data_IF_581816222115
#
_entry.id   IF_581816222115
#
_cell.length_a   1.000
_cell.length_b   1.000
_cell.length_c   1.000
_cell.angle_alpha   90.00
_cell.angle_beta   90.00
_cell.angle_gamma   90.00
#
_symmetry.space_group_name_H-M   'P 1'
#
loop_
_entity.id
_entity.type
_entity.pdbx_description
1 polymer ?
#
# COMPACT_ATOMS: atom_id res chain seq x y z
N UNK A 1 -20.83 -60.03 -27.22
CA UNK A 1 -21.49 -58.74 -27.13
C UNK A 1 -22.13 -58.18 -25.41
N UNK A 2 -22.59 -58.26 -24.66
CA UNK A 2 -23.17 -58.68 -23.42
C UNK A 2 -21.88 -57.79 -21.99
N UNK A 3 -20.57 -58.56 -22.34
CA UNK A 3 -19.75 -58.40 -21.90
C UNK A 3 -18.71 -56.99 -22.35
N UNK A 4 -18.59 -56.87 -23.55
CA UNK A 4 -18.54 -55.50 -23.85
C UNK A 4 -18.69 -54.34 -23.95
N UNK A 5 -19.93 -54.10 -23.85
CA UNK A 5 -20.80 -53.39 -23.25
C UNK A 5 -21.03 -53.05 -21.72
N UNK A 6 -20.51 -54.07 -21.23
CA UNK A 6 -20.09 -53.95 -19.47
C UNK A 6 -19.18 -52.74 -19.33
N UNK A 7 -18.29 -53.32 -20.41
CA UNK A 7 -16.76 -52.74 -20.10
C UNK A 7 -16.37 -51.09 -20.74
N UNK A 8 -17.77 -51.04 -21.74
CA UNK A 8 -17.88 -49.98 -22.07
C UNK A 8 -18.15 -48.84 -21.28
N UNK A 9 -19.29 -49.44 -20.86
CA UNK A 9 -19.96 -48.53 -19.81
C UNK A 9 -19.33 -48.15 -18.75
N UNK A 10 -18.39 -48.91 -17.84
CA UNK A 10 -17.58 -49.26 -16.50
C UNK A 10 -16.95 -47.76 -17.01
N UNK A 11 -15.87 -47.39 -18.14
CA UNK A 11 -14.58 -47.27 -18.74
C UNK A 11 -15.34 -45.21 -18.64
N UNK A 12 -16.78 -45.19 -19.13
CA UNK A 12 -17.71 -43.94 -19.38
C UNK A 12 -18.26 -43.64 -17.82
N UNK A 13 -18.29 -44.98 -17.13
CA UNK A 13 -18.46 -44.28 -15.25
C UNK A 13 -17.12 -43.50 -14.67
N UNK A 14 -16.10 -44.12 -15.72
CA UNK A 14 -14.54 -43.71 -14.54
C UNK A 14 -14.32 -42.25 -15.48
N UNK A 15 -14.38 -41.55 -16.62
CA UNK A 15 -13.92 -40.76 -17.22
C UNK A 15 -14.74 -39.76 -16.54
N UNK A 16 -15.86 -40.06 -15.95
CA UNK A 16 -16.39 -39.39 -15.48
C UNK A 16 -16.10 -38.54 -13.65
N UNK A 17 -15.40 -39.66 -12.76
CA UNK A 17 -15.02 -38.92 -12.09
C UNK A 17 -13.69 -38.75 -11.67
N UNK A 18 -13.42 -38.30 -13.57
CA UNK A 18 -12.33 -37.38 -13.52
C UNK A 18 -12.11 -36.18 -14.02
N UNK A 19 -13.17 -35.29 -13.98
CA UNK A 19 -13.52 -33.99 -14.28
C UNK A 19 -13.28 -33.54 -12.80
N UNK A 20 -11.88 -32.82 -12.87
CA UNK A 20 -11.79 -31.52 -12.06
C UNK A 20 -12.82 -30.80 -11.32
N UNK A 21 -13.76 -31.02 -10.23
CA UNK A 21 -14.15 -30.59 -9.35
C UNK A 21 -14.22 -28.95 -9.77
N UNK A 22 -15.27 -28.23 -10.68
CA UNK A 22 -15.00 -26.89 -11.32
C UNK A 22 -15.91 -26.14 -9.39
N UNK A 23 -15.13 -26.03 -8.97
CA UNK A 23 -16.24 -25.39 -7.54
C UNK A 23 -16.78 -24.13 -8.45
N UNK A 24 -18.34 -24.53 -7.99
CA UNK A 24 -18.96 -23.58 -8.72
C UNK A 24 -19.12 -22.11 -8.08
N UNK A 25 -18.93 -21.30 -9.34
CA UNK A 25 -19.40 -19.68 -9.01
C UNK A 25 -20.96 -19.51 -8.81
N UNK A 26 -20.14 -19.19 -7.42
CA UNK A 26 -21.74 -18.69 -6.72
C UNK A 26 -22.40 -17.40 -7.26
N UNK A 27 -23.52 -17.18 -7.40
CA UNK A 27 -24.41 -16.49 -7.21
C UNK A 27 -24.58 -15.99 -8.75
N UNK A 28 -25.41 -14.71 -9.58
CA UNK A 28 -25.33 -13.92 -10.23
C UNK A 28 -25.62 -12.77 -9.67
N UNK A 29 -25.45 -11.52 -10.66
CA UNK A 29 -25.59 -10.37 -10.16
C UNK A 29 -27.20 -9.96 -9.97
N UNK A 30 -28.09 -10.19 -10.47
CA UNK A 30 -29.24 -10.04 -10.03
C UNK A 30 -29.60 -11.02 -8.75
N UNK A 31 -28.98 -11.80 -8.20
CA UNK A 31 -28.99 -12.47 -6.64
C UNK A 31 -28.75 -11.43 -5.88
N UNK A 32 -27.60 -10.22 -5.99
CA UNK A 32 -26.96 -9.56 -5.03
C UNK A 32 -27.59 -8.13 -4.87
N UNK A 33 -28.52 -7.86 -3.71
CA UNK A 33 -29.11 -6.46 -3.18
C UNK A 33 -28.03 -5.42 -2.96
N UNK A 34 -28.39 -4.00 -3.14
CA UNK A 34 -27.46 -3.35 -3.06
C UNK A 34 -27.21 -2.98 -1.48
N UNK A 35 -26.27 -2.98 -1.29
CA UNK A 35 -26.02 -2.79 0.19
C UNK A 35 -25.06 -1.14 0.49
N UNK A 36 -25.42 -0.67 2.05
CA UNK A 36 -24.72 0.54 2.42
C UNK A 36 -23.55 0.56 1.76
N UNK A 37 -22.55 -0.18 1.77
CA UNK A 37 -20.86 -0.24 1.61
C UNK A 37 -20.39 -1.50 1.20
N UNK A 38 -19.78 -1.89 0.24
CA UNK A 38 -18.65 -2.66 -0.25
C UNK A 38 -17.18 -2.18 -0.48
N UNK A 39 -16.45 -2.97 0.11
CA UNK A 39 -15.34 -2.88 0.86
C UNK A 39 -14.26 -4.30 -0.50
N UNK A 40 -13.51 -3.55 -1.60
CA UNK A 40 -13.22 -4.21 -2.70
C UNK A 40 -11.40 -4.30 -1.92
N UNK A 41 -10.72 -5.26 -1.64
CA UNK A 41 -9.45 -5.87 -0.92
C UNK A 41 -9.09 -5.95 -2.22
N UNK A 42 -8.38 -5.44 -3.34
CA UNK A 42 -7.47 -5.91 -4.07
C UNK A 42 -5.99 -6.36 -4.05
N UNK A 43 -5.81 -7.30 -3.87
CA UNK A 43 -4.32 -8.48 -3.41
C UNK A 43 -3.51 -8.93 -4.77
N UNK A 44 -2.79 -8.23 -5.27
CA UNK A 44 -1.79 -8.62 -6.63
C UNK A 44 -1.06 -9.22 -5.74
N UNK A 45 -1.11 -10.59 -5.96
CA UNK A 45 -0.34 -11.52 -4.87
C UNK A 45 0.56 -12.53 -5.36
N UNK A 46 0.74 -12.56 -6.93
CA UNK A 46 1.40 -13.19 -7.81
C UNK A 46 2.40 -12.83 -8.08
N UNK A 47 3.18 -13.13 -6.82
CA UNK A 47 4.95 -12.07 -6.23
C UNK A 47 5.35 -13.24 -5.25
N UNK A 48 6.52 -12.80 -4.24
CA UNK A 48 6.61 -13.25 -3.13
C UNK A 48 6.30 -12.86 -1.69
N UNK A 49 5.26 -11.77 -1.55
CA UNK A 49 4.62 -11.85 -1.02
C UNK A 49 2.97 -12.63 -0.60
N UNK A 50 3.27 -14.19 -1.72
CA UNK A 50 2.09 -14.60 -1.83
C UNK A 50 1.13 -15.06 -0.69
N UNK A 51 2.50 -15.88 0.39
CA UNK A 51 2.60 -16.50 1.22
C UNK A 51 1.50 -15.28 2.90
N UNK A 52 2.18 -14.02 2.49
CA UNK A 52 1.56 -12.91 3.18
C UNK A 52 0.24 -12.82 3.08
N UNK A 53 -0.27 -12.80 1.79
CA UNK A 53 -1.48 -12.65 0.94
C UNK A 53 -2.65 -13.50 2.25
N UNK A 54 -2.21 -14.77 1.79
CA UNK A 54 -2.80 -15.58 2.36
C UNK A 54 -3.33 -15.59 4.10
N UNK A 55 -1.86 -15.00 4.48
CA UNK A 55 -2.00 -15.19 5.63
C UNK A 55 -3.10 -13.70 6.28
N UNK A 56 -2.92 -13.19 5.38
CA UNK A 56 -3.92 -11.58 5.98
C UNK A 56 -5.46 -11.67 5.12
N UNK A 57 -5.31 -12.88 4.50
CA UNK A 57 -6.75 -13.71 3.78
C UNK A 57 -7.49 -14.42 4.97
N UNK A 58 -6.62 -15.06 5.64
CA UNK A 58 -7.15 -15.83 6.57
C UNK A 58 -7.13 -14.89 7.77
N UNK A 59 -6.38 -13.70 7.96
CA UNK A 59 -6.88 -12.60 9.25
C UNK A 59 -8.04 -12.42 8.92
N UNK A 60 -8.41 -11.82 7.55
CA UNK A 60 -9.53 -11.06 7.32
C UNK A 60 -10.87 -12.26 8.14
N UNK A 61 -11.35 -13.47 7.45
CA UNK A 61 -11.78 -14.11 8.36
C UNK A 61 -12.35 -14.64 9.88
N UNK A 62 -10.98 -13.58 10.48
CA UNK A 62 -11.20 -13.42 11.97
C UNK A 62 -11.69 -12.42 12.58
N UNK A 63 -12.36 -11.32 11.78
CA UNK A 63 -12.49 -10.20 12.29
C UNK A 63 -13.69 -10.23 11.86
N UNK A 64 -14.13 -8.56 11.79
CA UNK A 64 -15.72 -8.37 11.63
C UNK A 64 -16.28 -8.49 10.17
N UNK A 65 -17.04 -9.19 10.29
CA UNK A 65 -17.64 -9.32 8.47
C UNK A 65 -18.75 -9.20 8.52
N UNK A 66 -19.53 -8.23 7.45
CA UNK A 66 -20.68 -7.38 7.61
C UNK A 66 -21.54 -8.54 7.37
N UNK A 67 -22.83 -8.30 7.86
CA UNK A 67 -24.17 -9.09 7.12
C UNK A 67 -24.60 -8.50 6.30
N UNK A 68 -25.96 -7.92 6.41
CA UNK A 68 -26.57 -7.41 5.75
C UNK A 68 -26.29 -5.68 5.35
N UNK A 69 -25.60 -5.22 5.90
CA UNK A 69 -25.38 -3.46 5.61
C UNK A 69 -24.41 -3.48 4.77
N UNK A 70 -23.00 -4.44 4.84
CA UNK A 70 -22.31 -4.49 3.76
C UNK A 70 -21.95 -5.65 3.18
N UNK A 71 -20.50 -5.71 2.22
CA UNK A 71 -19.81 -6.27 0.97
C UNK A 71 -18.10 -6.55 1.75
N UNK A 72 -18.06 -7.38 2.01
CA UNK A 72 -16.46 -7.47 2.21
C UNK A 72 -15.91 -8.53 0.81
N UNK A 73 -15.12 -7.91 0.12
CA UNK A 73 -15.02 -8.89 -1.07
C UNK A 73 -13.48 -8.70 -1.39
N UNK A 74 -12.99 -9.99 -1.90
CA UNK A 74 -11.32 -10.09 -2.06
C UNK A 74 -10.82 -10.57 -3.61
N UNK A 75 -10.45 -9.22 -4.30
CA UNK A 75 -9.56 -9.61 -5.91
C UNK A 75 -8.21 -10.30 -5.53
N UNK A 76 -8.28 -11.61 -5.72
CA UNK A 76 -7.25 -12.65 -4.83
C UNK A 76 -6.22 -13.04 -6.47
N UNK A 77 -5.43 -12.37 -6.32
CA UNK A 77 -3.85 -13.24 -7.44
C UNK A 77 -3.37 -14.12 -6.49
N UNK A 78 -3.23 -15.10 -6.66
CA UNK A 78 -2.05 -16.14 -5.96
C UNK A 78 -1.07 -16.53 -7.23
N UNK A 79 -0.35 -17.32 -6.89
CA UNK A 79 0.72 -17.60 -7.95
C UNK A 79 0.53 -18.82 -8.83
N UNK A 80 0.64 -19.18 -9.93
CA UNK A 80 -0.27 -20.28 -10.81
C UNK A 80 -1.25 -20.32 -10.82
N UNK A 81 -2.62 -19.21 -10.40
CA UNK A 81 -3.95 -19.41 -10.69
C UNK A 81 -4.67 -18.42 -11.32
N UNK A 82 -5.59 -18.26 -12.16
CA UNK A 82 -6.35 -17.59 -12.30
C UNK A 82 -6.61 -16.89 -11.18
N UNK A 83 -6.87 -15.19 -11.25
CA UNK A 83 -7.63 -14.44 -10.59
C UNK A 83 -8.91 -14.46 -10.05
N UNK A 84 -9.13 -14.99 -8.30
CA UNK A 84 -10.82 -14.60 -7.95
C UNK A 84 -11.19 -13.61 -7.62
N UNK A 85 -12.61 -13.21 -7.96
CA UNK A 85 -13.44 -12.17 -6.70
C UNK A 85 -13.99 -13.34 -5.46
N UNK A 86 -13.48 -12.73 -4.65
CA UNK A 86 -14.18 -13.50 -3.40
C UNK A 86 -14.97 -13.21 -2.29
N UNK A 87 -16.09 -13.79 -1.86
CA UNK A 87 -16.69 -13.28 -1.21
C UNK A 87 -16.89 -13.33 0.56
N UNK A 88 -16.44 -12.74 1.61
CA UNK A 88 -16.44 -13.72 2.81
C UNK A 88 -17.19 -12.91 3.80
N UNK A 89 -17.94 -14.14 4.27
CA UNK A 89 -19.59 -13.55 4.54
C UNK A 89 -19.70 -15.13 5.77
N UNK A 90 -21.01 -14.87 6.01
CA UNK A 90 -21.46 -15.84 6.70
C UNK A 90 -22.42 -16.99 5.93
N UNK A 91 -22.66 -17.82 6.43
CA UNK A 91 -23.38 -19.12 5.64
C UNK A 91 -24.56 -19.30 6.35
N UNK A 92 -25.34 -20.63 6.14
CA UNK A 92 -26.72 -20.30 6.65
C UNK A 92 -26.56 -21.14 8.56
N UNK A 93 -25.54 -21.70 9.11
CA UNK A 93 -25.47 -21.98 9.97
C UNK A 93 -24.33 -20.60 11.01
N UNK A 94 -24.10 -19.80 10.46
CA UNK A 94 -23.45 -18.59 11.23
C UNK A 94 -21.89 -18.51 10.91
N UNK A 95 -21.51 -19.73 10.27
CA UNK A 95 -19.95 -19.79 10.49
C UNK A 95 -19.44 -18.75 9.42
N UNK A 96 -18.32 -18.90 9.08
CA UNK A 96 -17.70 -17.92 8.19
C UNK A 96 -17.16 -18.97 6.90
N UNK A 97 -17.73 -18.03 5.90
CA UNK A 97 -17.83 -18.68 4.61
C UNK A 97 -17.25 -17.69 3.41
N UNK A 98 -16.00 -18.57 2.78
CA UNK A 98 -15.34 -17.79 1.50
C UNK A 98 -16.09 -18.47 0.16
N UNK A 99 -16.79 -17.52 -0.34
CA UNK A 99 -17.71 -17.82 -1.33
C UNK A 99 -16.60 -17.31 -3.26
N UNK A 100 -16.34 -18.20 -3.85
CA UNK A 100 -16.03 -17.64 -5.48
C UNK A 100 -17.09 -17.10 -6.04
N UNK A 101 -17.18 -16.00 -6.32
CA UNK A 101 -18.21 -15.28 -7.21
C UNK A 101 -17.54 -15.13 -8.51
N UNK A 102 -16.87 -14.84 -8.57
CA UNK A 102 -15.88 -14.60 -10.21
C UNK A 102 -14.25 -15.29 -10.46
N UNK A 103 -14.13 -15.90 -11.51
CA UNK A 103 -13.25 -16.15 -11.98
C UNK A 103 -12.95 -15.31 -13.22
N UNK A 104 -11.98 -14.84 -13.04
CA UNK A 104 -11.29 -13.81 -14.20
C UNK A 104 -10.41 -14.49 -15.06
N UNK A 105 -10.01 -14.22 -16.45
CA UNK A 105 -9.35 -14.85 -17.26
C UNK A 105 -7.98 -14.70 -16.99
N UNK A 106 -6.97 -15.43 -17.04
CA UNK A 106 -5.27 -15.30 -17.10
C UNK A 106 -5.11 -14.03 -17.31
N UNK A 107 -4.58 -13.33 -16.32
CA UNK A 107 -3.86 -12.03 -16.53
C UNK A 107 -3.53 -11.80 -15.79
N UNK A 108 -1.94 -10.41 -15.72
CA UNK A 108 -1.19 -9.80 -14.64
C UNK A 108 -2.31 -8.58 -14.00
N UNK A 109 -2.07 -9.17 -12.71
CA UNK A 109 -2.67 -8.06 -11.95
C UNK A 109 -2.09 -6.76 -12.10
N UNK A 110 -0.61 -6.46 -11.62
CA UNK A 110 -0.18 -5.16 -11.59
C UNK A 110 -0.68 -4.00 -13.43
N UNK A 111 -1.63 -4.29 -13.17
CA UNK A 111 -2.30 -3.45 -14.54
C UNK A 111 -3.30 -2.65 -14.20
N UNK A 112 -3.15 -1.02 -14.44
CA UNK A 112 -4.18 -0.69 -14.96
C UNK A 112 -5.82 -1.02 -15.30
N UNK A 113 -6.09 -1.93 -16.21
CA UNK A 113 -7.24 -2.38 -16.73
C UNK A 113 -7.40 -3.93 -15.76
N UNK A 114 -6.73 -4.62 -14.76
CA UNK A 114 -6.88 -5.72 -14.49
C UNK A 114 -7.43 -4.93 -13.23
N UNK A 115 -6.68 -4.05 -12.42
CA UNK A 115 -7.75 -3.18 -11.67
C UNK A 115 -9.08 -2.46 -11.88
N UNK A 116 -9.52 -2.36 -12.85
CA UNK A 116 -10.38 -1.81 -13.13
C UNK A 116 -11.22 -2.61 -13.47
N UNK A 117 -10.85 -3.89 -14.62
CA UNK A 117 -12.16 -4.72 -14.38
C UNK A 117 -12.54 -5.47 -13.23
N UNK A 118 -11.36 -5.49 -12.03
CA UNK A 118 -11.71 -5.97 -11.00
C UNK A 118 -12.74 -5.55 -10.33
N UNK A 119 -12.65 -3.91 -10.33
CA UNK A 119 -13.73 -2.80 -9.53
C UNK A 119 -15.19 -2.59 -9.78
N UNK A 120 -15.00 -3.17 -11.75
CA UNK A 120 -15.98 -2.80 -12.89
C UNK A 120 -16.96 -4.10 -12.10
N UNK A 121 -16.26 -5.60 -12.08
CA UNK A 121 -16.89 -6.96 -12.04
C UNK A 121 -17.54 -6.66 -10.12
N UNK A 122 -16.57 -6.01 -9.36
CA UNK A 122 -17.07 -5.90 -7.89
C UNK A 122 -18.22 -5.06 -7.58
N UNK A 123 -18.46 -3.96 -8.14
CA UNK A 123 -19.78 -3.42 -8.61
C UNK A 123 -21.35 -3.64 -9.01
N UNK A 124 -20.37 -4.78 -10.02
CA UNK A 124 -21.84 -5.32 -10.75
C UNK A 124 -22.35 -6.41 -9.87
N UNK A 125 -21.33 -7.14 -9.07
CA UNK A 125 -21.87 -8.03 -8.28
C UNK A 125 -22.76 -7.76 -6.93
N UNK A 126 -21.85 -6.70 -6.53
CA UNK A 126 -21.70 -6.01 -5.19
C UNK A 126 -22.35 -4.78 -5.36
N UNK A 127 -23.42 -4.62 -5.40
CA UNK A 127 -23.91 -2.91 -5.75
C UNK A 127 -23.89 -2.41 -4.59
N UNK A 128 -23.43 -0.98 -3.89
CA UNK A 128 -23.71 -0.21 -3.01
C UNK A 128 -23.75 1.23 -2.79
N UNK A 129 -23.85 1.89 -1.71
CA UNK A 129 -23.86 3.07 -1.74
C UNK A 129 -22.41 3.81 -1.86
N UNK A 130 -21.21 3.48 -0.93
CA UNK A 130 -20.35 3.55 -0.71
C UNK A 130 -19.43 2.66 -1.06
N UNK A 131 -18.30 2.56 -1.94
CA UNK A 131 -17.18 1.87 -1.69
C UNK A 131 -15.81 2.12 -1.17
N UNK A 132 -15.30 1.12 -0.36
CA UNK A 132 -13.97 1.26 -0.17
C UNK A 132 -12.95 0.81 -0.55
N UNK A 133 -11.84 0.86 -1.29
CA UNK A 133 -10.34 0.10 -1.74
C UNK A 133 -9.70 0.08 -0.99
N UNK A 134 -8.89 -1.19 -0.93
CA UNK A 134 -7.97 -1.37 -0.14
C UNK A 134 -6.82 -2.28 -1.23
N UNK A 135 -5.72 -1.54 -1.36
CA UNK A 135 -4.54 -1.90 -2.56
C UNK A 135 -3.45 -2.56 -1.80
N UNK A 136 -3.53 -4.07 -2.19
CA UNK A 136 -2.61 -5.09 -1.53
C UNK A 136 -1.36 -5.45 -2.48
N UNK A 137 -0.17 -4.66 -2.35
CA UNK A 137 0.79 -5.28 -2.68
C UNK A 137 2.66 -4.78 -2.36
N UNK A 138 3.17 -5.17 -3.14
CA UNK A 138 4.47 -4.03 -3.24
C UNK A 138 4.25 -2.58 -4.16
N UNK A 139 4.87 -1.78 -3.59
CA UNK A 139 5.00 -0.25 -3.56
C UNK A 139 6.37 0.24 -3.59
N UNK A 140 6.43 1.58 -4.75
CA UNK A 140 7.25 2.42 -4.64
C UNK A 140 6.98 4.06 -5.01
N UNK A 141 5.88 4.51 -3.95
CA UNK A 141 5.65 5.46 -3.84
C UNK A 141 4.74 5.82 -5.32
N UNK A 142 5.32 7.39 -5.80
CA UNK A 142 5.64 8.42 -7.15
C UNK A 142 6.18 7.69 -7.95
N UNK A 143 7.09 6.87 -7.69
CA UNK A 143 8.36 6.85 -9.02
C UNK A 143 8.22 6.29 -10.14
N UNK A 144 8.38 6.01 -11.26
CA UNK A 144 7.90 5.99 -12.38
C UNK A 144 8.19 4.29 -12.32
N UNK A 145 7.72 3.72 -13.30
CA UNK A 145 7.66 2.32 -13.65
C UNK A 145 9.10 2.25 -13.87
N UNK A 146 9.70 0.75 -13.41
CA UNK A 146 10.59 0.23 -13.60
C UNK A 146 12.21 1.10 -13.21
N UNK A 147 11.52 2.35 -12.71
CA UNK A 147 12.91 3.09 -12.47
C UNK A 147 13.61 2.53 -11.29
N UNK A 148 13.70 1.48 -10.60
CA UNK A 148 14.66 0.53 -10.15
C UNK A 148 15.57 -0.47 -10.99
N UNK A 149 14.64 -1.54 -11.54
CA UNK A 149 14.92 -1.78 -12.95
C UNK A 149 16.19 -1.69 -13.48
N UNK A 150 16.06 -0.04 -13.89
CA UNK A 150 16.69 0.84 -15.11
C UNK A 150 17.59 1.48 -14.55
N UNK A 151 17.54 1.60 -13.16
CA UNK A 151 18.71 1.95 -12.41
C UNK A 151 19.36 1.33 -11.77
N UNK A 152 20.34 -0.02 -11.77
CA UNK A 152 20.40 -0.89 -10.95
C UNK A 152 21.70 -0.37 -9.83
N UNK A 153 22.55 0.30 -10.36
CA UNK A 153 23.31 0.74 -9.32
C UNK A 153 23.00 1.47 -8.12
N UNK A 154 21.54 1.83 -8.44
CA UNK A 154 20.61 2.49 -7.41
C UNK A 154 19.50 1.44 -6.76
N UNK A 155 19.14 0.39 -7.03
CA UNK A 155 18.95 -0.89 -6.44
C UNK A 155 20.44 -1.46 -5.35
N UNK A 156 20.16 -1.78 -4.43
CA UNK A 156 20.97 -2.45 -3.12
C UNK A 156 22.20 -2.98 -3.71
N UNK A 157 23.10 -2.43 -3.23
CA UNK A 157 24.65 -3.54 -3.66
C UNK A 157 24.00 -4.81 -3.49
N UNK A 158 24.67 -5.26 -5.18
CA UNK A 158 24.11 -6.52 -5.23
C UNK A 158 24.43 -7.93 -4.21
N UNK A 159 25.55 -7.49 -3.51
CA UNK A 159 26.33 -8.40 -2.19
C UNK A 159 25.40 -8.60 -0.71
N UNK A 160 24.17 -8.02 -0.46
CA UNK A 160 23.36 -7.90 0.68
C UNK A 160 24.20 -7.07 1.69
N UNK A 161 25.54 -6.81 1.48
CA UNK A 161 26.20 -6.10 2.86
C UNK A 161 25.76 -4.88 2.83
N UNK A 162 25.07 -4.43 3.86
CA UNK A 162 25.03 -3.33 4.22
C UNK A 162 25.95 -2.65 4.95
N UNK A 163 26.56 -1.28 4.55
CA UNK A 163 27.35 -0.83 5.37
C UNK A 163 27.13 -0.74 6.37
N UNK A 164 27.47 -1.88 7.32
CA UNK A 164 26.98 -1.23 9.04
C UNK A 164 28.08 -0.16 9.74
N UNK A 165 29.14 -0.23 8.71
CA UNK A 165 30.63 0.97 9.05
C UNK A 165 30.20 2.38 9.52
N UNK A 166 28.91 2.73 9.06
CA UNK A 166 28.64 4.18 9.47
C UNK A 166 27.93 4.61 10.53
N UNK A 167 27.67 3.47 11.46
CA UNK A 167 26.73 3.41 12.76
C UNK A 167 27.73 3.56 13.84
N UNK A 168 29.25 3.10 13.80
CA UNK A 168 30.27 3.32 15.03
C UNK A 168 30.52 4.52 14.97
N UNK A 169 30.48 6.02 14.77
CA UNK A 169 31.31 7.14 15.19
C UNK A 169 30.24 7.94 15.34
N UNK A 170 29.17 7.68 15.78
CA UNK A 170 28.16 8.28 16.62
C UNK A 170 27.97 7.67 18.35
N UNK A 171 28.66 8.12 19.32
CA UNK A 171 28.32 7.74 20.40
C UNK A 171 26.99 7.53 21.32
N UNK A 172 26.18 7.19 20.26
CA UNK A 172 24.49 7.39 21.09
C UNK A 172 24.61 5.84 21.50
N UNK A 173 24.73 5.10 22.41
CA UNK A 173 24.37 3.62 22.70
C UNK A 173 22.89 3.42 22.34
N UNK A 174 23.10 2.38 21.26
CA UNK A 174 21.43 2.07 20.58
C UNK A 174 20.83 1.63 21.72
N UNK A 175 19.65 1.93 21.95
CA UNK A 175 18.74 1.43 23.19
C UNK A 175 18.64 0.38 22.81
N UNK A 176 18.45 -1.02 21.66
CA UNK A 176 18.53 -2.01 21.84
C UNK A 176 19.32 -3.25 22.19
N UNK A 177 20.39 -2.37 22.48
CA UNK A 177 21.40 -3.66 23.19
C UNK A 177 21.67 -3.89 24.18
N UNK A 178 20.69 -3.33 24.84
CA UNK A 178 20.75 -3.80 26.29
C UNK A 178 19.72 -4.92 26.50
N UNK A 179 18.67 -5.09 25.47
CA UNK A 179 17.26 -5.86 25.40
C UNK A 179 17.84 -7.47 25.18
N UNK A 180 19.13 -8.02 24.54
CA UNK A 180 19.06 -8.81 24.36
C UNK A 180 20.13 -9.58 24.99
N UNK A 181 20.39 -10.56 25.56
CA UNK A 181 21.40 -11.45 25.37
C UNK A 181 22.60 -11.98 24.27
N UNK A 182 23.20 -11.05 23.87
CA UNK A 182 24.34 -11.24 23.15
C UNK A 182 23.80 -11.63 21.74
N UNK A 183 22.31 -11.74 21.39
CA UNK A 183 22.25 -11.54 19.75
C UNK A 183 21.50 -10.40 19.38
N UNK A 184 22.17 -10.83 18.33
CA UNK A 184 21.64 -9.19 17.34
C UNK A 184 20.50 -9.50 16.72
N UNK A 185 19.51 -8.39 17.22
CA UNK A 185 17.82 -8.87 16.63
C UNK A 185 18.08 -8.05 15.50
N UNK A 186 18.33 -7.93 14.58
CA UNK A 186 18.56 -8.17 13.23
C UNK A 186 18.98 -8.69 12.30
N UNK A 187 20.11 -9.97 13.19
CA UNK A 187 20.37 -11.43 12.40
C UNK A 187 18.99 -11.94 12.07
N UNK A 188 17.74 -12.01 12.78
CA UNK A 188 16.74 -12.41 12.59
C UNK A 188 15.91 -12.02 11.38
N UNK A 189 15.91 -10.32 11.51
CA UNK A 189 15.25 -9.64 10.81
C UNK A 189 15.95 -9.68 9.14
N UNK A 190 17.49 -9.98 9.67
CA UNK A 190 18.32 -10.16 8.22
C UNK A 190 18.03 -11.38 8.14
N UNK A 191 18.01 -12.88 8.43
CA UNK A 191 17.45 -13.85 8.18
C UNK A 191 16.18 -14.15 7.44
N UNK A 192 15.17 -13.25 8.36
CA UNK A 192 13.55 -13.37 7.08
C UNK A 192 13.77 -12.60 6.03
N UNK A 193 14.38 -11.50 6.10
CA UNK A 193 14.84 -10.57 4.63
C UNK A 193 16.07 -11.84 3.77
N UNK A 194 16.70 -12.18 4.03
CA UNK A 194 17.26 -13.24 3.47
C UNK A 194 17.10 -14.52 3.29
N UNK A 195 16.47 -15.15 4.10
CA UNK A 195 15.48 -16.45 3.77
C UNK A 195 15.26 -16.28 2.44
N UNK A 196 14.42 -15.05 1.72
CA UNK A 196 14.20 -15.20 0.40
C UNK A 196 15.11 -15.13 -0.53
N UNK A 197 16.25 -15.34 -1.12
CA UNK A 197 16.99 -14.56 -2.14
C UNK A 197 16.91 -14.01 -3.42
N UNK A 198 15.94 -13.46 -3.23
CA UNK A 198 15.32 -12.01 -4.41
C UNK A 198 15.17 -11.13 -3.18
N UNK A 199 16.18 -10.14 -3.27
CA UNK A 199 16.54 -8.95 -2.63
C UNK A 199 14.84 -8.22 -2.99
N UNK A 200 14.27 -7.25 -2.06
CA UNK A 200 12.96 -7.17 -1.89
C UNK A 200 12.99 -5.81 -3.10
N UNK A 201 12.87 -5.76 -4.34
CA UNK A 201 12.54 -4.78 -4.85
C UNK A 201 11.52 -4.35 -5.28
N UNK A 202 11.41 -3.24 -4.12
CA UNK A 202 10.75 -2.34 -4.24
C UNK A 202 10.36 -1.58 -4.91
N UNK A 203 8.97 -1.67 -6.11
CA UNK A 203 8.38 -1.73 -7.14
C UNK A 203 6.90 -0.40 -7.26
N UNK A 204 6.67 0.30 -7.80
CA UNK A 204 5.29 0.79 -8.17
C UNK A 204 4.29 -0.03 -7.91
N UNK A 205 3.20 0.13 -7.17
CA UNK A 205 1.99 -0.25 -6.60
C UNK A 205 1.99 -1.63 -7.83
N UNK A 206 1.51 -3.13 -7.44
CA UNK A 206 1.61 -4.12 -8.27
C UNK A 206 3.10 -4.26 -8.79
N UNK A 207 3.33 -5.46 -7.84
CA UNK A 207 4.82 -6.13 -9.13
C UNK A 207 4.44 -7.46 -9.09
N UNK A 208 4.00 -7.59 -10.49
CA UNK A 208 4.28 -8.91 -11.04
C UNK A 208 4.73 -9.36 -12.46
N UNK A 209 5.21 -10.45 -12.45
CA UNK A 209 6.57 -10.27 -13.57
C UNK A 209 7.09 -9.47 -14.13
N UNK A 210 7.40 -8.55 -13.51
CA UNK A 210 7.85 -6.93 -13.89
C UNK A 210 7.63 -6.05 -14.19
N UNK A 211 5.69 -6.31 -14.27
CA UNK A 211 4.55 -4.67 -14.40
C UNK A 211 4.47 -4.27 -13.20
N UNK A 212 3.92 -2.82 -13.64
CA UNK A 212 3.89 -2.08 -11.87
C UNK A 212 2.37 -1.39 -12.54
N UNK A 213 1.71 -0.31 -11.76
CA UNK A 213 0.99 0.55 -12.53
C UNK A 213 1.13 1.80 -11.34
N UNK A 214 2.12 2.44 -12.58
CA UNK A 214 1.70 3.86 -12.69
C UNK A 214 0.87 4.39 -11.78
N UNK A 215 1.23 6.05 -11.24
CA UNK A 215 0.21 6.56 -9.96
C UNK A 215 -0.73 7.58 -11.10
N UNK A 216 -0.04 7.92 -12.44
CA UNK A 216 -1.50 7.89 -13.17
C UNK A 216 -2.31 7.48 -13.79
N UNK A 217 -1.56 5.95 -14.26
CA UNK A 217 -2.27 5.01 -14.56
C UNK A 217 -3.29 4.44 -13.59
N UNK A 218 -2.88 4.45 -12.17
CA UNK A 218 -3.93 4.35 -11.40
C UNK A 218 -5.63 4.83 -11.38
N UNK A 219 -4.91 6.07 -11.27
CA UNK A 219 -6.09 6.86 -11.41
C UNK A 219 -7.17 6.79 -12.63
N UNK A 220 -6.39 6.23 -13.96
CA UNK A 220 -7.43 6.11 -14.92
C UNK A 220 -8.05 4.50 -14.89
N UNK A 221 -7.40 4.33 -13.79
CA UNK A 221 -8.39 2.39 -13.33
C UNK A 221 -9.55 2.53 -12.38
N UNK A 222 -9.51 3.94 -11.66
CA UNK A 222 -10.48 4.02 -10.71
C UNK A 222 -11.72 4.62 -11.76
N UNK A 223 -13.10 3.91 -11.78
CA UNK A 223 -13.97 4.53 -12.49
C UNK A 223 -15.04 5.12 -11.95
N UNK A 224 -15.23 5.38 -10.61
CA UNK A 224 -15.95 6.18 -9.88
C UNK A 224 -14.89 6.27 -8.81
N UNK A 225 -15.81 7.99 -7.76
CA UNK A 225 -15.25 8.07 -6.72
C UNK A 225 -15.48 7.17 -5.43
N UNK A 226 -14.25 6.53 -4.50
CA UNK A 226 -14.43 5.67 -3.57
C UNK A 226 -14.58 6.82 -1.96
N UNK A 227 -15.15 5.98 -1.12
CA UNK A 227 -15.30 6.75 0.27
C UNK A 227 -14.00 6.85 0.92
N UNK A 228 -13.21 5.89 0.73
CA UNK A 228 -11.72 5.69 1.21
C UNK A 228 -11.32 5.12 0.62
N UNK A 229 -9.42 5.06 0.19
CA UNK A 229 -8.64 4.06 -0.28
C UNK A 229 -7.59 4.06 0.56
N UNK A 230 -7.18 2.85 0.73
CA UNK A 230 -6.10 2.20 1.73
C UNK A 230 -4.99 1.50 1.05
N UNK A 231 -3.43 1.98 1.43
CA UNK A 231 -2.32 1.55 0.64
C UNK A 231 -2.09 0.80 1.67
N UNK A 232 -2.11 -0.75 2.01
CA UNK A 232 -1.36 -2.16 2.44
C UNK A 232 0.47 -2.12 1.90
N UNK A 233 0.76 -1.09 1.29
CA UNK A 233 1.68 -1.31 0.46
C UNK A 233 2.98 -0.38 0.56
N UNK A 234 3.95 -0.74 0.45
CA UNK A 234 5.43 0.52 0.90
C UNK A 234 5.25 1.81 0.06
N UNK A 235 6.04 3.18 0.66
CA UNK A 235 5.93 4.08 0.25
C UNK A 235 4.93 4.88 -0.56
N UNK A 236 4.06 4.43 -0.14
CA UNK A 236 2.20 5.32 -0.83
C UNK A 236 2.20 6.54 0.18
N UNK A 237 2.55 6.61 1.36
CA UNK A 237 2.31 8.24 1.91
C UNK A 237 3.04 9.46 1.82
N UNK A 238 3.19 9.42 -0.15
CA UNK A 238 3.47 11.13 -0.31
C UNK A 238 3.03 11.83 -0.76
N UNK A 239 3.21 13.07 -0.92
CA UNK A 239 2.18 14.37 -1.58
C UNK A 239 1.37 14.04 -2.66
N UNK A 240 2.68 13.85 -3.67
CA UNK A 240 2.52 13.00 -4.71
C UNK A 240 1.63 11.81 -5.05
N UNK A 241 1.47 11.18 -4.66
CA UNK A 241 0.03 10.12 -4.68
C UNK A 241 -0.89 10.62 -4.58
N UNK A 242 -0.74 11.72 -3.00
CA UNK A 242 -2.06 12.03 -2.40
C UNK A 242 -2.76 12.54 -2.92
N UNK A 243 -1.54 13.76 -3.97
CA UNK A 243 -2.57 14.60 -4.92
C UNK A 243 -2.91 14.31 -5.87
N UNK A 244 -2.51 13.21 -6.52
CA UNK A 244 -2.61 12.56 -7.90
C UNK A 244 -4.06 11.56 -7.67
N UNK A 245 -4.65 11.18 -6.43
CA UNK A 245 -5.25 10.43 -6.55
C UNK A 245 -6.71 11.41 -5.45
N UNK A 246 -6.69 12.42 -5.67
CA UNK A 246 -7.31 14.10 -4.66
C UNK A 246 -8.70 13.74 -5.12
N UNK A 247 -8.75 13.68 -6.67
CA UNK A 247 -10.52 13.51 -7.11
C UNK A 247 -11.03 11.77 -7.02
N UNK A 248 -10.67 10.82 -6.95
CA UNK A 248 -10.74 9.76 -7.00
C UNK A 248 -10.79 9.32 -5.68
N UNK A 249 -10.67 9.54 -4.69
CA UNK A 249 -11.17 9.04 -2.80
C UNK A 249 -11.60 10.52 -2.24
N UNK A 250 -12.63 10.26 -1.32
CA UNK A 250 -12.42 11.45 0.02
C UNK A 250 -11.43 11.29 0.75
N UNK A 251 -11.03 10.10 1.39
CA UNK A 251 -10.10 9.85 2.21
C UNK A 251 -8.91 8.70 1.80
N UNK A 252 -7.63 8.98 2.36
CA UNK A 252 -6.32 8.02 1.95
C UNK A 252 -6.09 7.68 3.13
N UNK A 253 -5.64 6.36 3.68
CA UNK A 253 -4.84 5.88 4.54
C UNK A 253 -3.28 5.22 4.37
N UNK A 254 -2.23 5.02 4.19
CA UNK A 254 -1.21 5.02 4.05
C UNK A 254 -0.07 4.92 4.53
N UNK A 255 1.24 4.54 4.15
CA UNK A 255 2.50 4.97 4.69
C UNK A 255 3.52 5.59 3.95
N UNK A 256 3.96 6.63 4.52
CA UNK A 256 5.27 7.41 4.36
C UNK A 256 6.87 6.66 3.90
N UNK A 257 6.86 5.25 4.76
CA UNK A 257 7.60 4.66 5.19
C UNK A 257 7.57 3.35 4.44
N UNK A 258 8.40 2.40 4.13
CA UNK A 258 7.75 1.03 3.53
C UNK A 258 7.09 0.52 4.46
N UNK A 259 6.07 -0.52 4.36
CA UNK A 259 5.78 -1.56 5.28
C UNK A 259 5.92 -2.84 5.51
N UNK A 260 5.54 -3.17 6.82
CA UNK A 260 6.37 -4.95 6.76
C UNK A 260 5.49 -6.50 6.01
N UNK A 261 5.62 -6.78 5.53
CA UNK A 261 5.24 -8.00 4.48
C UNK A 261 3.75 -8.34 5.18
N UNK A 262 3.72 -8.41 6.95
CA UNK A 262 2.46 -8.73 7.12
C UNK A 262 0.93 -8.26 7.19
N UNK A 263 1.46 -6.99 6.35
CA UNK A 263 0.52 -6.10 6.42
C UNK A 263 -0.58 -5.77 7.19
N UNK A 264 -1.41 -4.90 7.33
CA UNK A 264 -2.58 -4.60 8.29
C UNK A 264 -2.72 -5.70 8.86
N UNK A 265 -3.17 -5.37 10.25
CA UNK A 265 -4.06 -6.31 11.27
C UNK A 265 -5.99 -6.31 11.13
N UNK A 266 -6.06 -6.91 9.64
CA UNK A 266 -7.14 -6.91 8.94
C UNK A 266 -8.31 -7.64 10.38
N UNK A 267 -8.08 -8.52 11.05
CA UNK A 267 -9.02 -8.80 11.97
C UNK A 267 -9.51 -7.89 13.42
N UNK A 268 -8.58 -6.75 13.04
CA UNK A 268 -9.25 -5.54 14.06
C UNK A 268 -9.44 -4.73 13.11
N UNK A 269 -9.16 -4.06 12.32
CA UNK A 269 -9.15 -2.62 11.51
C UNK A 269 -10.71 -3.24 10.71
N UNK A 270 -11.52 -3.99 9.98
CA UNK A 270 -12.25 -4.54 9.46
C UNK A 270 -13.32 -3.74 10.19
N UNK A 271 -14.02 -3.91 11.65
CA UNK A 271 -15.27 -3.05 12.37
C UNK A 271 -15.04 -1.41 12.13
N UNK A 272 -14.32 -1.05 12.07
CA UNK A 272 -13.79 0.78 11.90
C UNK A 272 -14.14 0.63 10.64
N UNK A 273 -13.59 0.16 9.23
CA UNK A 273 -13.88 0.06 8.02
C UNK A 273 -15.20 -0.10 7.59
N UNK A 274 -16.14 -1.26 8.30
CA UNK A 274 -17.67 -1.32 8.21
C UNK A 274 -18.21 -0.38 9.27
N UNK A 275 -18.21 0.90 10.41
CA UNK A 275 -18.54 1.80 10.84
C UNK A 275 -19.58 2.59 10.29
N UNK A 276 -20.32 3.12 10.03
CA UNK A 276 -21.26 4.19 9.70
C UNK A 276 -21.04 5.76 11.03
N UNK A 277 -20.33 6.81 10.32
CA UNK A 277 -19.50 6.56 9.40
C UNK A 277 -18.17 5.52 9.36
N UNK A 278 -17.96 5.54 8.43
CA UNK A 278 -16.14 4.88 8.36
C UNK A 278 -15.17 5.60 9.10
N UNK A 279 -14.83 4.77 9.89
CA UNK A 279 -13.48 5.32 10.89
C UNK A 279 -12.16 4.77 10.74
N UNK A 280 -11.78 6.04 9.74
CA UNK A 280 -10.02 5.76 9.62
C UNK A 280 -9.36 6.52 10.45
N UNK A 281 -9.96 6.80 11.34
CA UNK A 281 -8.71 7.39 12.71
C UNK A 281 -8.56 6.06 13.41
N UNK A 282 -9.87 5.37 13.73
CA UNK A 282 -9.83 4.30 14.28
C UNK A 282 -8.74 3.41 13.94
N UNK A 283 -8.93 3.14 12.33
CA UNK A 283 -8.32 1.76 11.73
C UNK A 283 -6.98 2.55 11.39
N UNK A 284 -6.16 3.49 11.77
CA UNK A 284 -5.03 3.81 11.68
C UNK A 284 -4.09 3.86 13.02
N UNK A 285 -4.98 3.87 13.92
CA UNK A 285 -4.68 3.98 15.17
C UNK A 285 -4.70 2.64 15.89
N UNK A 286 -5.74 1.34 15.24
CA UNK A 286 -5.45 -0.02 15.62
C UNK A 286 -3.80 -0.53 14.69
N UNK A 287 -3.89 -0.06 13.37
CA UNK A 287 -2.62 -0.53 12.99
C UNK A 287 -1.39 0.29 13.57
N UNK A 288 -1.12 1.14 13.67
CA UNK A 288 -0.27 1.91 14.66
C UNK A 288 0.02 1.24 16.03
N UNK A 289 -1.15 0.87 16.57
CA UNK A 289 -0.81 0.25 18.09
C UNK A 289 -0.32 -1.31 17.90
N UNK A 290 -0.81 -1.84 16.94
CA UNK A 290 -0.57 -3.51 16.86
C UNK A 290 1.11 -3.71 16.90
N UNK A 291 1.57 -2.93 15.64
CA UNK A 291 3.00 -2.88 15.55
C UNK A 291 3.71 -2.41 16.62
N UNK A 292 3.35 -1.32 17.40
CA UNK A 292 3.97 -0.22 18.21
C UNK A 292 3.51 -1.46 19.98
N UNK A 293 2.67 -2.53 19.84
CA UNK A 293 2.88 -3.46 20.92
C UNK A 293 3.58 -4.47 20.54
N UNK A 294 4.20 -4.91 19.41
CA UNK A 294 5.39 -5.61 19.17
C UNK A 294 6.55 -5.90 19.79
N UNK A 295 7.00 -6.78 20.20
CA UNK A 295 8.91 -7.08 20.49
C UNK A 295 9.42 -6.46 19.82
N UNK A 296 9.35 -7.57 18.66
CA UNK A 296 10.50 -7.48 17.66
C UNK A 296 10.31 -6.96 16.05
N UNK A 297 8.93 -7.10 15.96
CA UNK A 297 8.55 -6.04 14.30
C UNK A 297 7.83 -4.77 14.85
N UNK A 298 8.45 -4.16 15.78
CA UNK A 298 8.01 -2.77 16.29
C UNK A 298 8.35 -1.44 15.37
N UNK A 299 7.39 -1.71 14.28
CA UNK A 299 7.94 -0.53 13.11
C UNK A 299 6.52 -0.89 12.18
N UNK A 300 6.74 1.13 12.67
CA UNK A 300 5.05 1.10 11.47
C UNK A 300 5.23 3.03 11.59
N UNK A 301 4.60 2.82 10.38
CA UNK A 301 4.62 4.48 9.98
C UNK A 301 2.88 4.32 9.24
N UNK A 302 2.18 5.55 9.68
CA UNK A 302 0.19 5.80 9.31
C UNK A 302 -0.18 7.19 9.26
N UNK A 303 -0.65 7.57 8.10
CA UNK A 303 -1.22 8.79 7.73
C UNK A 303 -2.63 8.83 7.61
N UNK A 304 -3.78 9.12 7.67
CA UNK A 304 -5.07 9.65 6.96
C UNK A 304 -4.97 10.92 6.64
N UNK A 305 -5.64 10.80 5.06
CA UNK A 305 -5.42 12.07 4.31
C UNK A 305 -6.85 12.69 4.11
N UNK A 306 -7.31 13.88 4.30
CA UNK A 306 -8.91 14.14 3.73
C UNK A 306 -8.49 14.74 2.74
N UNK A 307 -8.63 14.25 1.57
CA UNK A 307 -7.99 14.79 -0.04
C UNK A 307 -8.50 15.98 -0.59
N UNK A 308 -9.86 16.79 0.34
CA UNK A 308 -10.63 18.03 0.02
C UNK A 308 -9.41 18.92 0.41
N UNK A 309 -8.90 18.63 1.29
CA UNK A 309 -7.72 19.85 1.80
C UNK A 309 -6.59 19.91 0.58
N UNK A 310 -6.17 19.47 -0.09
CA UNK A 310 -4.95 19.06 -0.77
C UNK A 310 -4.78 20.57 -1.41
N UNK A 311 -5.79 20.85 -2.33
CA UNK A 311 -5.70 21.99 -2.82
C UNK A 311 -4.98 23.16 -2.30
N UNK A 312 -5.51 23.69 -1.23
CA UNK A 312 -5.17 24.21 -0.14
C UNK A 312 -3.32 24.40 0.35
N UNK A 313 -3.20 22.77 0.54
CA UNK A 313 -1.90 22.47 0.70
C UNK A 313 -0.69 22.65 -0.40
N UNK A 314 -1.60 22.73 -1.68
CA UNK A 314 -0.88 23.13 -3.16
C UNK A 314 -0.77 24.52 -3.14
N UNK A 315 -1.82 25.28 -2.79
CA UNK A 315 -1.83 26.49 -2.78
C UNK A 315 -0.70 27.58 -1.65
N UNK A 316 -0.46 26.79 -1.10
CA UNK A 316 0.37 27.34 0.07
C UNK A 316 1.72 27.03 -0.26
N UNK A 317 2.07 25.93 -0.84
CA UNK A 317 3.62 24.91 -1.15
C UNK A 317 3.86 25.67 -2.79
N UNK A 318 3.29 26.66 -3.25
CA UNK A 318 3.49 27.24 -4.42
C UNK A 318 3.77 28.32 -4.02
N UNK A 319 3.06 29.35 -3.15
CA UNK A 319 3.81 30.68 -2.71
C UNK A 319 5.06 30.65 -2.10
N UNK A 320 5.52 29.39 -1.78
CA UNK A 320 6.34 28.53 -0.66
C UNK A 320 7.91 28.72 -1.89
N UNK A 321 7.32 27.79 -2.93
CA UNK A 321 8.25 27.92 -4.26
C UNK A 321 8.67 28.69 -4.94
N UNK A 322 7.68 29.67 -5.09
CA UNK A 322 7.80 30.65 -6.21
C UNK A 322 8.78 32.10 -5.62
N UNK A 323 9.00 31.98 -4.27
CA UNK A 323 10.04 32.43 -3.32
C UNK A 323 11.49 31.89 -2.74
N UNK A 324 11.08 30.57 -2.61
CA UNK A 324 12.38 29.95 -1.92
C UNK A 324 12.85 28.40 -2.33
N UNK A 325 12.51 28.23 -3.83
CA UNK A 325 12.76 27.47 -4.65
C UNK A 325 14.61 27.33 -4.83
N UNK A 326 14.93 28.98 -5.11
CA UNK A 326 16.65 28.59 -5.47
C UNK A 326 17.77 28.17 -3.99
N UNK A 327 16.79 28.18 -2.51
CA UNK A 327 16.97 27.75 -1.92
C UNK A 327 17.46 25.67 -1.70
N UNK A 328 16.81 25.75 -2.61
CA UNK A 328 16.93 24.30 -2.61
C UNK A 328 18.21 23.26 -2.77
N UNK A 329 18.72 23.86 -3.81
CA UNK A 329 20.13 23.35 -3.70
C UNK A 329 21.50 23.58 -2.68
N UNK A 330 21.07 24.67 -2.00
CA UNK A 330 21.48 25.26 -0.93
C UNK A 330 21.41 24.13 0.86
N UNK A 331 20.21 23.36 1.11
CA UNK A 331 19.96 23.40 2.26
C UNK A 331 20.96 22.32 2.66
N UNK A 332 20.59 21.96 4.02
CA UNK A 332 21.17 20.47 4.29
C UNK A 332 20.32 19.51 4.66
N UNK A 333 20.27 18.93 3.31
CA UNK A 333 19.56 17.65 2.96
C UNK A 333 19.74 16.31 4.50
N UNK A 334 20.87 16.62 5.11
CA UNK A 334 21.23 15.31 6.02
C UNK A 334 20.25 15.84 7.08
N UNK A 335 20.08 17.07 7.77
CA UNK A 335 18.92 17.35 8.82
C UNK A 335 17.79 17.04 8.24
N UNK A 336 17.19 16.55 7.34
CA UNK A 336 15.48 16.69 7.03
C UNK A 336 15.52 15.01 7.52
N UNK A 337 14.29 14.57 8.13
CA UNK A 337 13.51 13.68 8.14
C UNK A 337 13.36 12.61 6.74
N UNK A 338 14.00 11.57 6.99
CA UNK A 338 13.96 11.17 5.60
C UNK A 338 13.36 9.48 5.95
N UNK A 339 12.30 8.63 5.04
CA UNK A 339 11.40 7.76 4.83
C UNK A 339 12.22 6.73 3.97
N UNK A 340 13.26 6.51 3.50
CA UNK A 340 14.07 5.77 3.16
C UNK A 340 14.95 5.18 3.19
N UNK A 341 15.71 3.59 2.97
CA UNK A 341 17.07 3.10 3.11
C UNK A 341 17.94 2.83 1.82
N UNK A 342 18.83 3.04 2.50
CA UNK A 342 19.66 2.27 1.44
C UNK A 342 20.25 3.48 0.12
N UNK A 343 20.24 4.86 0.58
CA UNK A 343 20.46 5.89 -0.38
C UNK A 343 19.60 6.06 -1.63
N UNK A 344 18.70 5.87 -1.05
CA UNK A 344 17.38 5.97 -1.86
C UNK A 344 16.89 7.48 -1.53
N UNK A 345 17.23 8.50 -1.96
CA UNK A 345 16.72 9.87 -1.90
C UNK A 345 15.78 10.30 -2.60
N UNK A 346 14.71 9.94 -2.23
CA UNK A 346 13.50 10.37 -2.97
C UNK A 346 12.29 10.93 -1.99
N UNK A 347 12.49 10.19 -0.59
CA UNK A 347 11.61 10.47 0.31
C UNK A 347 11.84 10.92 1.87
N UNK A 348 11.58 11.86 1.74
CA UNK A 348 11.78 13.22 3.14
C UNK A 348 10.23 13.65 3.48
N UNK A 349 10.08 14.17 4.45
CA UNK A 349 9.18 14.87 5.32
C UNK A 349 8.91 16.26 4.93
N UNK A 350 8.00 16.08 4.11
CA UNK A 350 7.47 17.66 3.77
C UNK A 350 7.36 18.84 4.35
N UNK A 351 6.84 18.81 5.40
CA UNK A 351 6.67 19.82 6.27
C UNK A 351 8.54 20.31 6.83
N UNK A 352 9.33 19.47 7.17
CA UNK A 352 10.49 19.16 7.87
C UNK A 352 11.44 19.91 6.50
N UNK A 353 10.80 19.66 5.09
CA UNK A 353 12.21 19.87 3.96
C UNK A 353 11.21 21.49 3.50
N UNK A 354 9.57 22.00 4.03
CA UNK A 354 9.26 23.17 3.38
C UNK A 354 9.83 24.37 4.85
N UNK A 355 9.76 23.63 5.86
CA UNK A 355 10.86 24.95 6.59
C UNK A 355 11.79 25.17 6.66
N UNK A 356 13.06 24.30 6.01
CA UNK A 356 14.20 25.14 4.88
C UNK A 356 14.10 25.81 4.45
N UNK A 357 13.68 26.11 3.50
CA UNK A 357 13.38 27.05 2.12
C UNK A 357 11.89 28.56 2.25
N UNK A 358 11.61 27.80 3.36
CA UNK A 358 10.18 28.81 3.54
C UNK A 358 11.16 29.86 4.99
N UNK A 359 10.27 31.63 4.75
CA UNK A 359 10.14 31.98 5.64
C UNK A 359 9.27 31.73 7.19
N UNK A 360 9.30 32.26 8.27
CA UNK A 360 8.76 31.70 9.95
C UNK A 360 6.77 31.56 9.12
N UNK A 361 6.97 32.91 9.04
CA UNK A 361 5.41 33.18 8.47
C UNK A 361 4.93 31.84 7.32
N UNK A 362 5.45 31.69 6.09
CA UNK A 362 5.09 30.80 5.05
C UNK A 362 4.92 29.28 5.93
N UNK A 363 5.98 28.66 6.62
CA UNK A 363 5.80 27.34 7.33
C UNK A 363 4.74 27.41 7.97
N UNK A 364 4.16 28.39 8.91
CA UNK A 364 3.51 28.59 9.88
C UNK A 364 1.81 28.09 9.37
N UNK A 365 1.32 29.01 8.14
CA UNK A 365 0.35 28.57 6.97
C UNK A 365 0.44 27.53 6.58
N UNK A 366 1.79 26.59 5.75
CA UNK A 366 1.93 25.28 5.36
C UNK A 366 1.62 24.25 6.63
N UNK A 367 2.06 24.52 7.68
CA UNK A 367 1.61 23.30 8.94
C UNK A 367 0.27 23.54 9.34
N UNK A 368 -0.23 24.97 9.28
CA UNK A 368 -1.52 24.68 9.08
C UNK A 368 -2.49 24.13 8.44
N UNK A 369 -2.04 24.04 6.64
CA UNK A 369 -2.80 23.35 5.71
C UNK A 369 -2.35 21.98 5.74
N UNK A 370 -1.45 21.39 6.26
CA UNK A 370 -1.33 20.46 6.40
C UNK A 370 -1.74 19.39 7.52
N UNK A 371 -2.04 20.65 8.87
CA UNK A 371 -2.82 19.75 9.72
C UNK A 371 -4.39 19.63 9.74
N UNK A 372 -4.74 20.64 8.69
CA UNK A 372 -5.90 20.29 8.22
C UNK A 372 -6.21 19.08 7.07
N UNK A 373 -5.12 18.57 6.38
CA UNK A 373 -5.03 17.70 5.47
C UNK A 373 -4.76 16.18 5.98
N UNK A 374 -3.90 16.49 7.04
CA UNK A 374 -3.79 15.40 7.72
C UNK A 374 -4.14 15.22 9.03
N UNK A 375 -5.80 14.20 8.97
CA UNK A 375 -6.22 14.12 9.86
C UNK A 375 -5.66 13.00 11.33
N UNK A 376 -5.30 12.32 10.97
CA UNK A 376 -4.42 11.27 11.80
C UNK A 376 -3.09 10.93 11.15
N UNK A 377 -1.83 11.27 12.29
CA UNK A 377 -0.46 10.17 11.98
C UNK A 377 -0.43 9.83 13.07
N UNK A 378 0.68 8.43 12.92
CA UNK A 378 1.42 7.80 14.13
C UNK A 378 2.82 7.56 13.84
N UNK A 379 4.45 7.06 14.15
CA UNK A 379 5.28 6.68 13.98
C UNK A 379 5.56 5.69 15.23
N UNK A 380 6.36 4.78 14.98
CA UNK A 380 7.43 4.12 16.01
C UNK A 380 8.28 4.83 16.26
N UNK A 381 9.31 4.94 16.77
CA UNK A 381 10.53 5.48 17.04
C UNK A 381 11.49 5.24 16.04
N UNK A 382 11.26 4.25 15.12
CA UNK A 382 11.84 3.54 14.43
C UNK A 382 11.39 3.15 13.07
N UNK A 383 11.28 3.09 11.94
CA UNK A 383 10.94 1.92 11.60
C UNK A 383 12.46 1.11 10.63
N UNK A 384 12.34 0.18 10.60
CA UNK A 384 13.89 -1.18 10.72
C UNK A 384 15.20 0.15 11.39
N UNK A 385 16.41 0.93 10.42
CA UNK A 385 16.99 1.36 10.56
C UNK A 385 17.05 3.00 10.37
N UNK A 386 15.65 3.21 9.97
CA UNK A 386 16.00 4.96 9.34
C UNK A 386 15.03 5.21 11.03
N UNK A 387 15.37 6.19 11.50
CA UNK A 387 15.12 6.91 12.99
C UNK A 387 13.96 7.75 12.80
N UNK A 388 12.76 8.09 13.57
CA UNK A 388 11.88 8.99 13.05
C UNK A 388 11.45 10.24 14.10
N UNK A 389 11.81 11.17 13.99
CA UNK A 389 11.49 11.76 14.89
C UNK A 389 10.10 12.51 14.95
N UNK A 390 9.29 12.05 15.63
CA UNK A 390 7.78 12.66 16.23
C UNK A 390 7.69 14.17 16.04
N UNK A 391 8.59 14.82 16.12
CA UNK A 391 8.42 16.37 15.91
C UNK A 391 8.59 16.68 14.65
N UNK A 392 9.10 15.70 13.66
CA UNK A 392 9.97 16.31 12.24
C UNK A 392 8.52 15.76 11.62
N UNK A 393 7.85 14.73 12.25
CA UNK A 393 7.04 13.52 11.18
C UNK A 393 5.21 13.90 10.93
N UNK A 394 5.22 14.35 9.68
CA UNK A 394 3.78 15.39 9.12
C UNK A 394 3.09 14.06 8.40
N UNK A 395 3.77 13.13 8.33
CA UNK A 395 2.71 12.03 7.93
C UNK A 395 2.83 11.77 6.49
N UNK A 396 3.11 12.61 6.01
CA UNK A 396 3.73 13.19 4.29
C UNK A 396 4.98 13.06 4.17
N UNK A 397 5.56 12.46 2.58
CA UNK A 397 6.79 12.29 1.91
C UNK A 397 6.34 13.37 1.02
N UNK A 398 7.52 13.99 0.73
CA UNK A 398 7.80 14.36 -0.88
C UNK A 398 9.15 14.12 -1.43
N UNK A 399 9.35 14.43 -2.98
CA UNK A 399 10.86 14.51 -3.35
C UNK A 399 11.18 15.79 -3.26
N UNK A 400 12.66 16.03 -3.05
CA UNK A 400 13.72 17.42 -3.28
C UNK A 400 14.25 16.83 -4.80
N UNK A 401 14.54 17.98 -5.16
CA UNK A 401 15.17 17.70 -6.80
C UNK A 401 16.84 18.54 -6.16
N UNK A 402 17.11 17.82 -5.32
CA UNK A 402 18.64 18.02 -4.60
C UNK A 402 19.69 17.50 -5.59
N UNK A 403 19.33 15.83 -6.33
CA UNK A 403 20.60 15.41 -6.38
C UNK A 403 20.54 15.49 -8.03
N UNK A 404 20.22 16.69 -8.76
CA UNK A 404 19.53 16.88 -10.03
C UNK A 404 19.97 15.51 -10.83
N UNK A 405 18.87 14.69 -11.13
CA UNK A 405 18.06 13.67 -10.89
C UNK A 405 17.38 14.11 -12.55
N UNK A 406 18.05 14.24 -13.54
CA UNK A 406 17.45 14.78 -14.84
C UNK A 406 16.15 13.48 -15.46
N UNK A 407 16.62 12.50 -14.90
CA UNK A 407 15.14 11.81 -15.65
C UNK A 407 14.03 11.84 -14.34
N UNK A 408 14.49 11.70 -13.55
CA UNK A 408 13.34 11.42 -12.10
C UNK A 408 12.49 12.90 -12.18
N UNK A 409 13.76 14.10 -12.25
CA UNK A 409 12.80 15.61 -12.47
C UNK A 409 11.90 15.53 -13.67
N UNK A 410 12.40 14.96 -14.85
CA UNK A 410 11.60 15.24 -16.13
C UNK A 410 10.20 14.01 -15.73
N UNK A 411 10.25 13.25 -14.78
CA UNK A 411 8.81 12.32 -14.57
C UNK A 411 7.95 13.12 -13.39
N UNK A 412 8.76 13.69 -12.55
CA UNK A 412 7.97 14.35 -11.82
C UNK A 412 7.38 15.92 -12.32
N UNK A 413 7.88 16.63 -13.01
CA UNK A 413 7.35 17.81 -13.95
C UNK A 413 5.67 17.22 -14.51
N UNK A 414 5.81 16.03 -15.10
CA UNK A 414 4.95 15.30 -15.21
C UNK A 414 3.48 15.09 -14.31
N UNK A 415 3.60 14.64 -12.90
CA UNK A 415 2.36 15.12 -11.55
C UNK A 415 2.00 16.08 -11.58
N UNK A 416 0.50 15.79 -11.15
CA UNK A 416 -0.25 16.67 -11.13
C UNK A 416 -0.01 17.85 -9.88
N UNK A 417 1.17 17.23 -8.57
CA UNK A 417 1.68 18.05 -7.43
C UNK A 417 2.27 19.06 -7.75
N UNK A 418 3.27 18.34 -8.61
CA UNK A 418 4.37 19.88 -9.66
C UNK A 418 3.62 20.58 -10.11
N UNK A 419 2.49 20.26 -10.92
CA UNK A 419 2.09 21.46 -11.77
C UNK A 419 0.67 22.38 -11.00
N UNK A 420 0.40 21.91 -10.08
CA UNK A 420 -0.11 22.84 -9.15
C UNK A 420 0.84 23.92 -7.97
N UNK A 421 2.00 22.96 -7.73
CA UNK A 421 2.76 23.82 -6.86
C UNK A 421 3.92 24.34 -7.55
N UNK A 422 4.44 23.81 -8.98
CA UNK A 422 5.48 24.67 -9.21
C UNK A 422 6.88 24.04 -8.68
N UNK A 423 7.17 23.03 -8.25
CA UNK A 423 8.73 22.85 -7.46
C UNK A 423 10.05 22.60 -7.72
N UNK A 424 9.61 22.33 -9.08
CA UNK A 424 10.37 21.64 -10.63
C UNK A 424 10.23 22.92 -11.53
N UNK A 425 10.67 23.87 -12.32
CA UNK A 425 10.47 24.06 -13.57
C UNK A 425 10.97 23.65 -14.83
#
# INVERSE_FOLDING_TARGET
MAKQIQYLLISILAIIMLLPSCEEVKGTPEEFQKKRKTILVYMAANNNLSEDAKNNLADMQKGYIPEDDGNLVVYYHYPNQNPLLLNITHNETGAVAVDTIYRFPPRNSATASSLKSAINVTATYFPAEEYGLILWSHATGWLPVNYYATNPQRSLASDGSYPLDNMQQNSHTNPFQEYINGEDPYAEIVKMVKGNNNGILSRSFGSEEGSEIDIKELVNALPFKFSFMIFDACLMGGIEVAYQLKDSTDYLLFSPTETLANGMPYSLIMQHLFSNPTDLTATAKEYYNFYNSQTLLRYATVSVVKTSELENVATVAKEIFDTGRDKISSIDIKGIQQYFRNNKHWFYDIEDFIGKIATQEQAAKFNEAINKAVIYKAATPYFISIPINSEKFSGLSTYIPYFNESELDRYYKTLEWNSACGMIQ
#
